data_IF_020309599097
#
_entry.id   IF_020309599097
#
_cell.length_a   1.000
_cell.length_b   1.000
_cell.length_c   1.000
_cell.angle_alpha   90.00
_cell.angle_beta   90.00
_cell.angle_gamma   90.00
#
_symmetry.space_group_name_H-M   'P 1'
#
loop_
_entity.id
_entity.type
_entity.pdbx_description
1 polymer ?
#
# COMPACT_ATOMS: atom_id res chain seq x y z
N UNK A 1 -33.10 20.74 72.59
CA UNK A 1 -33.78 20.23 71.17
C UNK A 1 -33.79 21.19 70.61
N UNK A 2 -32.40 20.74 69.71
CA UNK A 2 -32.24 21.76 68.29
C UNK A 2 -33.38 22.12 67.17
N UNK A 3 -33.56 23.58 66.67
CA UNK A 3 -34.88 23.93 66.19
C UNK A 3 -34.29 22.94 64.62
N UNK A 4 -35.39 22.87 63.40
CA UNK A 4 -35.04 22.29 62.59
C UNK A 4 -34.63 23.24 61.48
N UNK A 5 -34.73 24.62 62.16
CA UNK A 5 -34.33 25.58 61.48
C UNK A 5 -32.22 25.99 61.30
N UNK A 6 -32.49 25.70 62.40
CA UNK A 6 -30.74 25.99 62.64
C UNK A 6 -29.66 24.29 61.97
N UNK A 7 -30.60 23.40 61.74
CA UNK A 7 -29.81 22.51 61.12
C UNK A 7 -29.45 22.66 59.53
N UNK A 8 -30.33 23.57 59.10
CA UNK A 8 -30.51 23.65 57.73
C UNK A 8 -30.05 24.75 57.30
N UNK A 9 -29.46 25.66 58.67
CA UNK A 9 -28.26 26.82 58.36
C UNK A 9 -26.51 26.43 58.29
N UNK A 10 -26.82 25.03 58.72
CA UNK A 10 -25.38 24.44 58.94
C UNK A 10 -24.74 23.70 58.04
N UNK A 11 -25.75 23.49 56.82
CA UNK A 11 -25.85 22.65 55.60
C UNK A 11 -24.65 23.77 54.48
N UNK A 12 -25.34 25.01 54.75
CA UNK A 12 -24.93 26.09 53.48
C UNK A 12 -23.50 26.27 53.39
N UNK A 13 -22.64 26.49 54.65
CA UNK A 13 -21.45 27.11 54.61
C UNK A 13 -20.34 25.65 54.32
N UNK A 14 -20.06 25.37 53.45
CA UNK A 14 -19.16 24.24 53.25
C UNK A 14 -19.18 23.43 51.55
N UNK A 15 -19.35 24.27 50.69
CA UNK A 15 -19.25 23.87 49.39
C UNK A 15 -17.82 24.39 48.56
N UNK A 16 -16.92 24.40 49.11
CA UNK A 16 -15.66 24.91 48.48
C UNK A 16 -15.74 24.19 47.36
N UNK A 17 -16.81 24.61 46.12
CA UNK A 17 -16.53 24.40 44.56
C UNK A 17 -15.10 24.35 44.15
N UNK A 18 -13.81 23.10 44.25
CA UNK A 18 -12.84 22.83 43.63
C UNK A 18 -13.45 23.14 42.00
N UNK A 19 -12.73 23.78 41.11
CA UNK A 19 -12.55 23.88 39.52
C UNK A 19 -12.70 22.45 39.29
N UNK A 20 -13.04 21.28 39.10
CA UNK A 20 -12.67 20.49 38.24
C UNK A 20 -12.84 20.79 37.05
N UNK A 21 -11.17 21.80 36.35
CA UNK A 21 -10.73 21.38 35.57
C UNK A 21 -10.60 20.38 34.76
N UNK A 22 -11.52 20.02 33.84
CA UNK A 22 -11.69 18.65 32.92
C UNK A 22 -9.93 19.19 32.06
N UNK A 23 -9.22 18.68 32.52
CA UNK A 23 -7.96 19.07 31.18
C UNK A 23 -9.02 17.79 29.97
N UNK A 24 -9.32 19.07 29.12
CA UNK A 24 -9.62 17.57 28.05
C UNK A 24 -8.00 17.97 27.11
N UNK A 25 -7.55 16.92 27.54
CA UNK A 25 -6.00 16.66 26.84
C UNK A 25 -6.48 16.82 25.08
N UNK A 26 -6.40 18.13 24.89
CA UNK A 26 -6.57 18.34 23.86
C UNK A 26 -5.74 17.23 23.04
N UNK A 27 -6.09 15.74 22.28
CA UNK A 27 -5.77 14.79 21.61
C UNK A 27 -5.03 15.98 20.27
N UNK A 28 -3.24 16.01 20.64
CA UNK A 28 -2.40 16.55 19.33
C UNK A 28 -3.13 15.15 17.83
N UNK A 29 -3.33 16.58 17.41
CA UNK A 29 -4.02 16.22 16.07
C UNK A 29 -2.61 15.82 15.63
N UNK A 30 -2.65 14.06 15.28
CA UNK A 30 -1.43 13.66 14.53
C UNK A 30 -1.04 13.89 12.84
N UNK A 31 0.09 14.50 12.94
CA UNK A 31 0.64 15.78 11.82
C UNK A 31 0.75 14.19 10.42
N UNK A 32 0.42 14.72 9.72
CA UNK A 32 0.80 13.74 8.41
C UNK A 32 1.89 14.57 7.56
N UNK A 33 2.57 13.84 6.79
CA UNK A 33 3.54 14.12 5.70
C UNK A 33 2.83 13.90 4.53
N UNK A 34 3.00 14.87 3.66
CA UNK A 34 2.32 14.32 2.50
C UNK A 34 2.95 14.17 1.30
N UNK A 35 4.68 14.10 1.51
CA UNK A 35 5.75 13.73 0.87
C UNK A 35 6.62 12.40 1.36
N UNK A 36 6.09 11.93 2.44
CA UNK A 36 5.94 10.52 2.81
C UNK A 36 4.63 9.56 2.36
N UNK A 37 5.25 8.68 1.58
CA UNK A 37 4.43 7.16 1.05
C UNK A 37 5.10 6.08 1.68
N UNK A 38 3.68 4.83 2.03
CA UNK A 38 4.07 3.87 2.09
C UNK A 38 4.18 2.54 0.83
N UNK A 39 4.81 2.15 0.41
CA UNK A 39 4.24 1.06 -0.47
C UNK A 39 4.72 -0.58 -0.09
N UNK A 40 3.23 -0.86 -0.23
CA UNK A 40 3.17 -2.34 -0.43
C UNK A 40 3.10 -3.38 -1.51
N UNK A 41 3.35 -4.72 -1.89
CA UNK A 41 3.23 -5.59 -2.49
C UNK A 41 2.61 -7.18 -2.12
N UNK A 42 2.19 -7.80 -3.21
CA UNK A 42 1.86 -8.96 -2.54
C UNK A 42 1.71 -9.51 -1.69
N UNK A 43 0.19 -9.29 -0.80
CA UNK A 43 -0.34 -9.47 0.22
C UNK A 43 -0.45 -10.91 0.45
N UNK A 44 -0.92 -11.25 -0.04
CA UNK A 44 -1.81 -12.81 -0.07
C UNK A 44 -3.08 -13.45 0.82
N UNK A 45 -3.34 -12.47 0.94
CA UNK A 45 -4.57 -12.47 2.12
C UNK A 45 -5.38 -13.75 1.96
N UNK A 46 -5.88 -14.75 2.80
CA UNK A 46 -6.90 -15.21 2.50
C UNK A 46 -7.06 -16.00 3.74
N UNK A 47 -8.25 -16.35 3.96
CA UNK A 47 -8.60 -17.04 5.24
C UNK A 47 -8.08 -18.47 5.48
N UNK A 48 -7.22 -18.71 6.65
CA UNK A 48 -6.44 -19.44 7.55
C UNK A 48 -4.82 -19.52 6.88
N UNK A 49 -4.24 -18.30 6.35
CA UNK A 49 -3.04 -17.99 6.22
C UNK A 49 -2.10 -17.20 7.13
N UNK A 50 -2.26 -18.04 8.24
CA UNK A 50 -1.37 -16.91 9.62
C UNK A 50 -0.36 -16.00 9.11
N UNK A 51 0.61 -16.33 8.49
CA UNK A 51 1.96 -15.62 8.07
C UNK A 51 1.49 -14.31 7.10
N UNK A 52 0.65 -14.54 6.20
CA UNK A 52 0.73 -13.73 5.52
C UNK A 52 -0.85 -12.43 6.17
N UNK A 53 -1.70 -12.91 6.85
CA UNK A 53 -2.48 -11.88 7.75
C UNK A 53 -1.64 -11.42 9.24
N UNK A 54 -1.01 -11.98 9.81
CA UNK A 54 0.30 -11.45 10.72
C UNK A 54 0.99 -10.52 10.24
N UNK A 55 1.43 -10.49 9.11
CA UNK A 55 2.89 -9.72 8.48
C UNK A 55 1.77 -8.39 7.89
N UNK A 56 0.13 -8.21 7.09
CA UNK A 56 -0.63 -7.36 6.64
C UNK A 56 -0.94 -6.95 8.17
N UNK A 57 -0.77 -7.27 9.32
CA UNK A 57 -1.63 -6.66 10.42
C UNK A 57 -0.88 -6.06 10.88
N UNK A 58 0.47 -6.40 10.63
CA UNK A 58 2.11 -5.53 11.11
C UNK A 58 1.71 -4.61 10.83
N UNK A 59 2.10 -4.78 9.58
CA UNK A 59 2.51 -3.49 8.37
C UNK A 59 1.41 -2.23 8.57
N UNK A 60 0.25 -2.57 8.49
CA UNK A 60 -0.84 -1.63 8.98
C UNK A 60 -1.11 -1.08 10.27
N UNK A 61 -0.42 -1.77 11.49
CA UNK A 61 -0.45 -1.11 12.66
C UNK A 61 0.86 -0.19 12.55
N UNK A 62 1.80 -0.75 12.14
CA UNK A 62 2.88 -0.04 11.93
C UNK A 62 2.74 1.29 11.62
N UNK A 63 2.13 1.09 10.48
CA UNK A 63 1.68 2.81 9.50
C UNK A 63 1.06 3.58 10.18
N UNK A 64 0.13 2.72 10.72
CA UNK A 64 -0.79 4.04 11.88
C UNK A 64 -0.22 4.42 12.87
N UNK A 65 1.09 3.59 13.05
CA UNK A 65 1.47 4.43 14.61
C UNK A 65 2.14 5.38 13.93
N UNK A 66 2.95 5.33 12.96
CA UNK A 66 3.96 6.71 12.33
C UNK A 66 3.62 8.30 12.76
N UNK A 67 4.28 8.73 13.08
CA UNK A 67 4.18 10.00 13.58
C UNK A 67 5.49 11.07 12.73
N UNK A 68 5.66 11.78 12.06
CA UNK A 68 3.83 11.78 10.85
C UNK A 68 3.46 10.75 10.55
N UNK A 69 2.35 10.69 9.91
CA UNK A 69 1.58 9.27 9.35
C UNK A 69 1.94 10.38 7.83
N UNK A 70 2.15 8.81 6.93
CA UNK A 70 2.60 9.13 5.73
C UNK A 70 1.02 9.32 4.79
N UNK A 71 1.47 10.32 4.13
CA UNK A 71 0.10 11.02 3.02
C UNK A 71 -0.29 9.49 2.23
N UNK A 72 0.09 8.67 1.88
CA UNK A 72 -0.55 7.79 1.15
C UNK A 72 0.07 6.31 1.13
N UNK A 73 -0.79 5.48 1.12
CA UNK A 73 -0.35 4.26 1.08
C UNK A 73 -0.88 3.24 -0.35
N UNK A 74 0.42 2.79 -1.11
CA UNK A 74 0.23 2.25 -2.79
C UNK A 74 0.27 0.74 -2.55
N UNK A 75 -0.58 0.13 -2.52
CA UNK A 75 -0.60 -1.50 -2.72
C UNK A 75 -0.12 -2.25 -4.16
N UNK A 76 0.28 -2.81 -5.00
CA UNK A 76 0.94 -3.13 -6.18
C UNK A 76 0.44 -4.51 -6.41
N UNK A 77 -1.11 -4.75 -5.95
CA UNK A 77 -1.44 -6.33 -6.39
C UNK A 77 -1.51 -7.25 -5.05
N UNK A 78 -1.90 -8.23 -6.01
CA UNK A 78 -2.05 -9.57 -5.20
C UNK A 78 -2.31 -9.69 -3.81
N UNK A 79 -3.72 -9.28 -3.63
CA UNK A 79 -4.47 -8.90 -2.71
C UNK A 79 -4.82 -10.53 -1.75
N UNK A 80 -5.51 -11.16 -2.72
CA UNK A 80 -6.04 -12.38 -2.49
C UNK A 80 -4.98 -13.11 -2.93
N UNK A 81 -4.92 -14.88 -1.85
CA UNK A 81 -4.25 -15.80 -2.79
C UNK A 81 -5.00 -16.98 -3.49
N UNK A 82 -4.01 -17.09 -4.54
CA UNK A 82 -4.29 -17.74 -5.91
C UNK A 82 -5.33 -17.55 -6.89
N UNK A 83 -6.98 -17.37 -6.29
CA UNK A 83 -7.77 -17.24 -7.24
C UNK A 83 -8.72 -16.05 -6.88
N UNK A 84 -8.42 -15.07 -6.04
CA UNK A 84 -8.99 -13.82 -5.96
C UNK A 84 -10.91 -13.99 -5.32
N UNK A 85 -10.77 -14.76 -4.50
CA UNK A 85 -11.72 -15.16 -3.81
C UNK A 85 -12.59 -13.91 -3.37
N UNK A 86 -13.95 -13.78 -3.51
CA UNK A 86 -14.63 -13.06 -2.50
C UNK A 86 -14.71 -12.81 -1.06
N UNK A 87 -13.98 -14.06 -0.79
CA UNK A 87 -13.71 -14.34 0.86
C UNK A 87 -12.13 -13.55 1.34
N UNK A 88 -11.47 -13.58 0.55
CA UNK A 88 -10.14 -12.66 0.48
C UNK A 88 -10.38 -11.36 0.20
N UNK A 89 -10.90 -10.59 -0.37
CA UNK A 89 -11.33 -9.83 -0.12
C UNK A 89 -11.89 -8.85 0.82
N UNK A 90 -13.28 -9.43 1.38
CA UNK A 90 -13.91 -9.45 2.83
C UNK A 90 -12.95 -9.15 4.11
N UNK A 91 -11.96 -10.15 3.93
CA UNK A 91 -10.94 -10.13 4.64
C UNK A 91 -9.69 -8.62 4.72
N UNK A 92 -8.94 -8.87 3.30
CA UNK A 92 -8.60 -7.52 2.93
C UNK A 92 -9.47 -6.66 3.78
N UNK A 93 -10.53 -6.18 3.36
CA UNK A 93 -11.19 -5.19 3.59
C UNK A 93 -11.38 -4.58 5.41
N UNK A 94 -11.10 -5.75 6.07
CA UNK A 94 -10.91 -5.74 7.37
C UNK A 94 -9.53 -5.40 8.04
N UNK A 95 -8.58 -6.07 7.29
CA UNK A 95 -7.34 -5.59 7.69
C UNK A 95 -6.93 -4.35 6.89
N UNK A 96 -7.20 -3.65 6.22
CA UNK A 96 -7.00 -2.12 5.67
C UNK A 96 -7.82 -1.00 6.51
N UNK A 97 -8.45 -1.66 7.34
CA UNK A 97 -9.73 -0.52 7.65
C UNK A 97 -9.04 0.36 9.08
N UNK A 98 -8.36 -0.37 9.69
CA UNK A 98 -7.18 0.89 10.51
C UNK A 98 -6.63 1.92 9.83
N UNK A 99 -6.38 2.05 8.41
CA UNK A 99 -6.06 3.44 7.80
C UNK A 99 -7.03 4.07 7.11
N UNK A 100 -8.37 3.50 7.13
CA UNK A 100 -9.39 4.83 6.48
C UNK A 100 -10.05 5.18 8.28
N UNK A 101 -9.72 4.49 9.07
CA UNK A 101 -9.72 5.04 10.72
C UNK A 101 -9.36 5.78 11.29
N UNK A 102 -7.67 5.87 10.66
CA UNK A 102 -6.90 7.13 10.75
C UNK A 102 -6.38 7.99 9.63
N UNK A 103 -7.59 7.75 8.70
CA UNK A 103 -7.17 8.85 7.51
C UNK A 103 -6.56 8.89 6.61
N UNK A 104 -5.92 7.47 6.50
CA UNK A 104 -4.24 7.31 5.45
C UNK A 104 -5.37 6.93 4.49
N UNK A 105 -5.48 7.63 3.09
CA UNK A 105 -5.64 7.04 1.99
C UNK A 105 -5.05 5.68 1.90
N UNK A 106 -5.51 5.09 0.40
CA UNK A 106 -4.94 3.59 -0.22
C UNK A 106 -5.07 3.81 -1.42
N UNK A 107 -4.20 3.58 -2.40
CA UNK A 107 -4.74 3.35 -3.85
C UNK A 107 -3.77 1.68 -4.14
N UNK A 108 -4.03 0.96 -4.92
CA UNK A 108 -4.12 -0.24 -5.49
C UNK A 108 -3.98 -0.30 -7.11
N UNK A 109 -2.91 -1.34 -7.83
CA UNK A 109 -2.81 -2.02 -8.93
C UNK A 109 -3.64 -3.75 -8.96
N UNK A 110 -4.07 -3.81 -9.29
CA UNK A 110 -4.45 -5.49 -9.60
C UNK A 110 -3.51 -6.41 -10.13
N UNK A 111 -3.29 -7.33 -9.30
CA UNK A 111 -1.64 -9.00 -9.72
C UNK A 111 -2.63 -9.55 -10.54
N UNK A 112 -1.82 -10.85 -10.57
CA UNK A 112 -2.16 -12.13 -11.32
C UNK A 112 -3.08 -13.17 -10.09
N UNK A 113 -3.26 -12.71 -9.09
CA UNK A 113 -4.04 -13.56 -8.25
C UNK A 113 -5.68 -12.69 -7.75
N UNK A 114 -5.50 -12.01 -8.70
CA UNK A 114 -6.36 -10.61 -7.99
C UNK A 114 -8.00 -11.14 -9.45
N UNK A 115 -8.95 -10.77 -8.56
CA UNK A 115 -10.44 -10.29 -9.67
C UNK A 115 -10.76 -9.27 -9.70
N UNK A 116 -10.95 -8.31 -10.44
CA UNK A 116 -11.44 -6.98 -10.27
C UNK A 116 -13.28 -7.20 -9.63
N UNK A 117 -14.06 -8.23 -10.72
CA UNK A 117 -15.45 -8.28 -10.05
C UNK A 117 -15.54 -8.37 -8.52
N UNK A 118 -14.91 -9.53 -8.12
CA UNK A 118 -15.09 -9.73 -6.49
C UNK A 118 -14.60 -8.51 -5.68
N UNK A 119 -13.30 -7.97 -6.20
CA UNK A 119 -12.84 -6.92 -5.29
C UNK A 119 -13.71 -5.20 -6.01
N UNK A 120 -14.22 -4.99 -6.69
CA UNK A 120 -14.94 -4.31 -7.27
C UNK A 120 -16.33 -4.17 -5.79
N UNK A 121 -17.02 -5.68 -5.71
CA UNK A 121 -17.73 -5.92 -5.23
C UNK A 121 -17.74 -5.43 -3.99
N UNK A 122 -16.32 -5.62 -3.51
CA UNK A 122 -15.95 -5.32 -1.61
C UNK A 122 -15.42 -3.61 -1.54
N UNK A 123 -15.10 -3.27 -2.85
CA UNK A 123 -14.55 -2.01 -2.52
C UNK A 123 -15.36 -0.80 -3.66
N UNK A 124 -17.05 -1.03 -3.73
CA UNK A 124 -17.10 0.01 -4.81
C UNK A 124 -16.33 1.10 -5.10
N UNK A 125 -16.73 1.68 -3.78
CA UNK A 125 -15.81 3.88 -3.56
C UNK A 125 -14.60 3.26 -4.36
N UNK A 126 -13.57 2.35 -4.69
CA UNK A 126 -12.18 2.55 -4.96
C UNK A 126 -12.51 2.36 -6.81
N UNK A 127 -13.77 1.63 -7.03
CA UNK A 127 -13.80 1.11 -8.49
C UNK A 127 -14.10 2.44 -9.29
N UNK A 128 -14.95 2.98 -8.15
CA UNK A 128 -15.56 4.18 -8.76
C UNK A 128 -14.36 5.44 -8.78
N UNK A 129 -13.75 5.11 -8.69
CA UNK A 129 -12.10 6.10 -8.86
C UNK A 129 -11.39 5.91 -9.82
N UNK A 130 -11.39 4.63 -10.23
CA UNK A 130 -10.84 4.03 -11.77
C UNK A 130 -10.81 4.97 -13.04
N UNK A 131 -9.85 5.38 -13.25
CA UNK A 131 -9.88 6.37 -14.78
C UNK A 131 -9.90 5.97 -15.99
N UNK A 132 -10.44 4.23 -15.64
CA UNK A 132 -10.84 3.58 -17.13
C UNK A 132 -11.97 3.00 -16.93
N UNK A 133 -13.04 2.23 -17.86
CA UNK A 133 -13.64 1.94 -16.86
C UNK A 133 -14.06 0.77 -16.67
N UNK A 134 -13.21 -0.33 -17.55
CA UNK A 134 -13.26 -1.63 -17.40
C UNK A 134 -11.98 -2.07 -17.03
N UNK A 135 -10.96 -0.94 -15.87
CA UNK A 135 -9.74 -1.60 -15.70
C UNK A 135 -9.58 -0.30 -14.62
N UNK A 136 -8.71 -0.77 -13.32
CA UNK A 136 -8.29 -0.64 -12.28
C UNK A 136 -7.23 -0.02 -12.12
N UNK A 137 -7.29 1.76 -12.84
CA UNK A 137 -6.13 2.71 -13.01
C UNK A 137 -6.39 3.30 -12.28
N UNK A 138 -5.28 4.08 -11.21
CA UNK A 138 -5.41 5.44 -10.50
C UNK A 138 -4.07 6.24 -10.65
N UNK A 139 -4.61 7.26 -10.24
CA UNK A 139 -3.47 8.66 -10.14
C UNK A 139 -3.05 8.95 -9.06
N UNK A 140 -1.92 8.85 -7.90
CA UNK A 140 -2.11 9.89 -6.95
C UNK A 140 -0.97 10.70 -7.34
N UNK A 141 -1.76 12.02 -7.08
CA UNK A 141 -1.02 13.02 -6.99
C UNK A 141 -0.16 13.37 -5.80
N UNK A 142 0.41 14.08 -5.62
CA UNK A 142 1.30 14.62 -4.45
C UNK A 142 2.02 15.82 -5.30
N UNK A 143 2.78 16.81 -4.16
CA UNK A 143 3.27 18.04 -5.10
C UNK A 143 4.29 17.72 -6.02
N UNK A 144 5.08 16.72 -5.53
CA UNK A 144 6.61 17.25 -6.36
C UNK A 144 6.54 15.47 -7.66
N UNK A 145 6.00 14.90 -7.52
CA UNK A 145 5.51 13.58 -8.85
C UNK A 145 4.39 12.99 -8.22
N UNK A 146 3.67 12.55 -9.38
CA UNK A 146 2.51 11.70 -9.35
C UNK A 146 2.97 9.95 -9.65
N UNK A 147 2.03 9.42 -9.07
CA UNK A 147 2.14 7.45 -9.45
C UNK A 147 0.89 7.49 -10.24
N UNK A 148 1.12 6.80 -11.52
CA UNK A 148 0.06 6.64 -12.24
C UNK A 148 0.13 4.70 -11.83
N UNK A 149 -0.88 3.79 -11.60
CA UNK A 149 -1.03 2.63 -10.83
C UNK A 149 -1.54 2.33 -12.45
N UNK A 150 -1.13 1.32 -13.13
CA UNK A 150 -1.98 0.35 -14.28
C UNK A 150 -2.51 -0.56 -13.55
N UNK A 151 -3.41 -1.36 -14.38
CA UNK A 151 -3.96 -2.54 -13.96
C UNK A 151 -3.37 -3.60 -15.19
N UNK A 152 -2.32 -4.18 -14.68
CA UNK A 152 -1.83 -5.58 -16.10
C UNK A 152 -2.44 -6.77 -15.32
N UNK A 153 -3.46 -6.95 -15.18
CA UNK A 153 -4.30 -8.27 -14.50
C UNK A 153 -4.74 -8.85 -15.76
N UNK A 154 -4.84 -9.76 -16.47
CA UNK A 154 -5.39 -10.91 -17.73
C UNK A 154 -6.20 -11.76 -16.74
N UNK A 155 -6.97 -11.89 -16.85
CA UNK A 155 -7.91 -12.67 -15.78
C UNK A 155 -7.97 -13.72 -16.12
N UNK A 156 -7.71 -15.00 -15.81
CA UNK A 156 -7.90 -16.29 -16.42
C UNK A 156 -9.37 -16.87 -16.42
N UNK A 157 -9.54 -17.56 -17.17
CA UNK A 157 -11.24 -18.66 -17.34
C UNK A 157 -11.11 -18.98 -15.82
N UNK A 158 -12.32 -18.85 -15.14
CA UNK A 158 -12.36 -19.43 -13.71
C UNK A 158 -12.24 -20.43 -12.89
N UNK A 159 -11.13 -21.45 -13.31
CA UNK A 159 -11.08 -22.42 -13.27
C UNK A 159 -9.78 -23.20 -13.85
N UNK A 160 -9.06 -22.38 -13.90
CA UNK A 160 -7.77 -23.47 -14.61
C UNK A 160 -6.14 -22.46 -14.30
N UNK A 161 -6.09 -21.31 -13.82
CA UNK A 161 -4.96 -20.51 -13.69
C UNK A 161 -4.79 -19.60 -12.88
N UNK A 162 -3.91 -19.80 -12.20
CA UNK A 162 -3.93 -18.75 -11.06
C UNK A 162 -2.28 -17.84 -11.09
N UNK A 163 -1.85 -18.34 -12.10
CA UNK A 163 -0.58 -17.46 -12.63
C UNK A 163 -1.05 -17.41 -13.91
N UNK A 164 -1.19 -15.49 -14.20
CA UNK A 164 -1.14 -15.49 -15.80
C UNK A 164 0.08 -14.11 -16.23
N UNK A 165 0.52 -14.39 -17.01
CA UNK A 165 1.24 -13.13 -17.25
C UNK A 165 0.40 -11.75 -17.92
N UNK A 166 1.43 -10.61 -17.15
CA UNK A 166 0.96 -9.08 -16.96
C UNK A 166 0.50 -8.74 -18.16
N UNK A 167 -0.79 -8.08 -18.59
CA UNK A 167 -0.50 -7.66 -19.90
C UNK A 167 -0.80 -5.79 -19.90
N UNK A 168 -0.58 -5.03 -20.84
CA UNK A 168 -1.10 -3.31 -20.79
C UNK A 168 -1.51 -3.11 -22.43
N UNK A 169 -3.38 -4.16 -22.53
CA UNK A 169 -3.72 -3.81 -23.76
C UNK A 169 -3.86 -2.42 -24.50
N UNK A 170 -4.00 -2.29 -26.04
CA UNK A 170 -3.92 -1.36 -26.66
C UNK A 170 -4.75 0.07 -26.18
N UNK A 171 -6.09 -0.25 -25.29
CA UNK A 171 -6.97 0.66 -24.72
C UNK A 171 -6.03 1.32 -23.60
N UNK A 172 -5.84 0.69 -22.37
CA UNK A 172 -4.78 1.12 -21.79
C UNK A 172 -3.36 1.65 -22.58
N UNK A 173 -2.62 1.12 -22.92
CA UNK A 173 -1.20 2.06 -23.52
C UNK A 173 -1.78 3.29 -24.40
N UNK A 174 -2.65 3.39 -25.33
CA UNK A 174 -3.19 4.90 -25.82
C UNK A 174 -3.91 5.48 -24.37
N UNK A 175 -4.22 5.33 -23.14
CA UNK A 175 -4.99 5.72 -22.58
C UNK A 175 -3.02 6.40 -21.68
N UNK A 176 -2.45 5.88 -21.25
CA UNK A 176 -0.45 5.75 -20.83
C UNK A 176 -0.32 6.81 -21.68
N UNK A 177 -0.33 6.81 -22.51
CA UNK A 177 0.62 7.74 -23.55
C UNK A 177 -0.02 9.01 -23.55
N UNK A 178 -1.04 9.29 -23.75
CA UNK A 178 -2.22 10.28 -23.57
C UNK A 178 -1.69 10.85 -22.23
N UNK A 179 -2.48 10.26 -21.10
CA UNK A 179 -1.96 10.44 -19.73
C UNK A 179 -0.39 11.02 -19.37
N UNK A 180 0.62 10.99 -20.00
CA UNK A 180 1.81 10.87 -19.92
C UNK A 180 2.32 12.35 -21.03
N UNK A 181 2.04 12.87 -21.77
CA UNK A 181 1.70 13.35 -23.16
C UNK A 181 1.55 14.74 -21.96
N UNK A 182 0.30 14.53 -21.33
CA UNK A 182 -0.43 15.68 -21.03
C UNK A 182 0.15 16.18 -19.46
N UNK A 183 0.99 15.34 -18.78
CA UNK A 183 1.63 15.39 -17.55
C UNK A 183 2.67 16.69 -17.63
N UNK A 184 2.68 17.42 -16.61
CA UNK A 184 3.37 18.56 -15.96
C UNK A 184 4.31 18.45 -15.43
N UNK A 185 4.12 17.40 -14.23
CA UNK A 185 4.96 16.78 -13.48
C UNK A 185 5.91 15.08 -13.63
N UNK A 186 7.42 15.26 -12.67
CA UNK A 186 7.76 14.05 -12.88
C UNK A 186 6.10 12.55 -12.57
N UNK A 187 6.45 11.71 -13.41
CA UNK A 187 5.10 10.74 -13.22
C UNK A 187 6.13 9.02 -13.07
N UNK A 188 5.70 8.61 -12.02
CA UNK A 188 6.63 7.01 -11.44
C UNK A 188 5.34 6.28 -11.97
N UNK A 189 5.80 5.45 -12.96
CA UNK A 189 4.38 4.58 -13.55
C UNK A 189 4.56 3.22 -12.74
N UNK A 190 3.65 2.45 -12.30
CA UNK A 190 3.69 0.97 -11.46
C UNK A 190 2.31 0.47 -12.35
N UNK A 191 2.91 -1.35 -12.14
CA UNK A 191 1.92 -2.03 -12.55
C UNK A 191 2.05 -2.81 -11.70
N UNK A 192 1.43 -4.19 -11.29
CA UNK A 192 2.01 -5.38 -10.26
C UNK A 192 3.24 -5.84 -11.19
N UNK A 193 3.14 -6.13 -12.60
CA UNK A 193 3.58 -6.99 -13.32
C UNK A 193 5.10 -6.27 -14.11
N UNK A 194 6.56 -7.15 -14.29
CA UNK A 194 7.56 -6.44 -14.39
C UNK A 194 7.23 -5.52 -16.28
N UNK A 195 8.57 -5.07 -16.47
CA UNK A 195 8.58 -4.24 -17.82
C UNK A 195 8.69 -5.18 -19.29
N UNK A 196 8.97 -6.58 -18.59
CA UNK A 196 9.37 -7.16 -19.85
C UNK A 196 7.84 -8.23 -20.25
N UNK A 197 6.71 -8.04 -18.92
CA UNK A 197 5.68 -9.09 -19.20
C UNK A 197 4.42 -7.27 -19.72
N UNK A 198 4.66 -6.86 -19.54
CA UNK A 198 3.70 -5.44 -19.33
C UNK A 198 3.88 -4.65 -21.06
N UNK A 199 5.15 -4.90 -21.65
CA UNK A 199 6.13 -4.05 -22.65
C UNK A 199 5.58 -2.64 -23.03
N UNK A 200 5.82 -2.24 -21.97
CA UNK A 200 5.44 -0.63 -22.26
C UNK A 200 6.46 0.26 -21.87
N UNK A 201 8.17 -0.38 -22.19
CA UNK A 201 9.00 0.30 -21.95
C UNK A 201 9.63 1.41 -22.55
N UNK A 202 8.61 1.41 -23.90
CA UNK A 202 8.63 1.73 -25.30
C UNK A 202 7.79 3.37 -24.95
N UNK A 203 6.83 3.07 -24.61
CA UNK A 203 5.72 4.71 -24.48
C UNK A 203 6.76 5.18 -23.20
N UNK A 204 6.90 4.83 -22.15
CA UNK A 204 7.56 4.77 -21.32
C UNK A 204 8.96 6.25 -21.18
N UNK A 205 9.65 4.92 -22.14
CA UNK A 205 11.01 5.94 -22.44
C UNK A 205 10.91 7.18 -23.66
N UNK A 206 9.33 7.21 -24.47
CA UNK A 206 9.47 8.16 -25.33
C UNK A 206 8.40 9.41 -24.62
N UNK A 207 8.52 9.09 -23.25
CA UNK A 207 7.89 10.33 -22.60
C UNK A 207 9.08 10.82 -21.38
N UNK A 208 9.67 11.89 -21.69
CA UNK A 208 10.23 12.88 -20.64
C UNK A 208 9.81 12.97 -19.22
N UNK A 209 8.39 13.16 -18.80
CA UNK A 209 8.09 13.35 -17.34
C UNK A 209 8.14 12.11 -16.72
N UNK A 210 8.64 10.84 -17.31
CA UNK A 210 8.45 9.45 -16.49
C UNK A 210 10.22 9.18 -15.94
N UNK A 211 9.84 9.32 -14.57
CA UNK A 211 11.02 9.33 -13.49
C UNK A 211 11.37 7.65 -13.52
N UNK A 212 10.16 7.00 -13.54
CA UNK A 212 11.04 5.63 -13.48
C UNK A 212 9.19 4.26 -13.32
N UNK A 213 9.78 3.21 -13.17
CA UNK A 213 9.08 2.28 -13.24
C UNK A 213 8.98 0.97 -11.59
N UNK A 214 7.28 1.05 -10.95
CA UNK A 214 7.53 0.36 -9.37
C UNK A 214 6.75 -1.07 -10.03
N UNK A 215 7.03 -2.39 -9.47
CA UNK A 215 6.05 -3.20 -9.78
C UNK A 215 6.61 -4.48 -8.54
N UNK A 216 5.48 -5.06 -8.49
CA UNK A 216 5.34 -6.19 -7.39
C UNK A 216 5.99 -7.59 -8.09
N UNK A 217 4.99 -8.81 -7.93
CA UNK A 217 4.54 -10.28 -8.66
C UNK A 217 6.13 -10.77 -8.46
N UNK A 218 7.33 -10.07 -8.01
CA UNK A 218 8.40 -11.67 -7.88
C UNK A 218 8.73 -11.35 -6.76
N UNK A 219 8.40 -10.87 -5.32
CA UNK A 219 8.32 -10.82 -4.12
C UNK A 219 9.98 -10.52 -3.68
N UNK A 220 11.06 -9.76 -4.54
CA UNK A 220 12.02 -9.83 -4.15
C UNK A 220 12.44 -8.41 -4.16
N UNK A 221 12.85 -7.56 -3.35
CA UNK A 221 13.55 -6.18 -3.28
C UNK A 221 15.00 -6.47 -4.58
N UNK A 222 14.91 -5.67 -5.19
CA UNK A 222 15.15 -5.86 -6.60
C UNK A 222 15.33 -4.51 -7.68
N UNK A 223 16.63 -3.79 -8.06
CA UNK A 223 16.53 -3.01 -9.44
C UNK A 223 16.76 -3.63 -10.46
N UNK A 224 16.42 -2.84 -11.75
CA UNK A 224 16.73 -3.08 -12.60
C UNK A 224 16.54 -2.44 -13.98
N UNK A 225 16.89 -2.47 -15.21
CA UNK A 225 16.44 -1.66 -16.31
C UNK A 225 15.90 -2.55 -17.49
N UNK A 226 14.76 -1.32 -18.30
CA UNK A 226 14.54 -2.27 -19.47
C UNK A 226 14.22 -1.01 -20.31
N UNK A 227 15.47 -1.21 -21.28
CA UNK A 227 14.96 -0.32 -22.41
C UNK A 227 15.44 1.34 -21.98
N UNK A 228 16.24 1.00 -20.75
CA UNK A 228 16.70 2.83 -20.87
C UNK A 228 15.80 3.51 -19.71
N UNK A 229 14.21 2.47 -19.40
CA UNK A 229 13.19 2.44 -18.20
C UNK A 229 14.29 2.28 -16.53
N UNK A 230 14.74 2.89 -15.60
CA UNK A 230 14.64 2.51 -14.72
C UNK A 230 13.35 2.41 -14.01
N UNK A 231 13.58 0.32 -13.19
CA UNK A 231 12.75 0.14 -12.21
C UNK A 231 12.87 -0.54 -10.88
N UNK A 232 12.15 -1.07 -10.04
CA UNK A 232 12.07 -1.24 -8.76
C UNK A 232 11.25 -2.33 -8.34
N UNK A 233 11.89 -3.70 -8.19
CA UNK A 233 10.45 -4.66 -8.16
C UNK A 233 10.49 -4.91 -6.16
N UNK A 234 9.31 -4.51 -5.79
CA UNK A 234 9.01 -4.75 -4.53
C UNK A 234 9.00 -5.93 -3.66
N UNK A 235 9.09 -5.80 -2.45
CA UNK A 235 9.46 -7.35 -1.74
C UNK A 235 7.67 -7.46 -1.43
N UNK A 236 7.53 -8.66 -1.09
CA UNK A 236 6.28 -9.40 -0.82
C UNK A 236 6.06 -8.81 0.76
N UNK A 237 4.83 -8.35 1.09
CA UNK A 237 4.58 -8.09 2.41
C UNK A 237 4.22 -9.27 3.60
N UNK A 238 4.23 -10.39 2.97
CA UNK A 238 4.06 -11.73 3.82
C UNK A 238 4.05 -12.98 3.28
N UNK A 239 4.05 -13.06 1.64
CA UNK A 239 3.81 -14.57 1.43
C UNK A 239 5.45 -15.28 1.12
N UNK A 240 5.96 -15.01 0.42
CA UNK A 240 7.46 -15.43 0.44
C UNK A 240 8.96 -14.50 -0.29
N UNK A 241 9.97 -14.73 -0.47
CA UNK A 241 10.99 -13.56 -0.49
C UNK A 241 11.14 -13.42 -0.12
N UNK A 242 11.90 -11.61 0.05
CA UNK A 242 11.67 -10.55 0.80
C UNK A 242 10.11 -10.22 1.46
N UNK A 243 10.55 -10.17 2.73
CA UNK A 243 9.60 -9.44 3.37
C UNK A 243 9.63 -8.35 4.21
N UNK A 244 9.00 -7.38 3.59
CA UNK A 244 9.27 -6.28 3.93
C UNK A 244 7.40 -4.86 3.96
N UNK A 245 8.61 -3.90 3.69
CA UNK A 245 7.59 -2.43 3.17
C UNK A 245 8.59 -1.34 2.33
N UNK A 246 8.21 -0.89 1.90
CA UNK A 246 8.92 0.23 1.08
C UNK A 246 8.07 1.74 1.86
N UNK A 247 9.27 2.21 2.39
CA UNK A 247 8.99 3.74 2.37
C UNK A 247 9.90 4.81 1.53
N UNK A 248 8.85 5.76 0.79
CA UNK A 248 9.14 6.54 -0.36
C UNK A 248 9.18 8.05 0.34
N UNK A 249 10.12 9.17 0.36
CA UNK A 249 10.11 10.49 0.90
C UNK A 249 10.50 10.63 -0.65
N UNK A 250 9.43 11.97 -0.92
CA UNK A 250 9.46 12.92 -1.74
C UNK A 250 9.72 13.78 -1.63
N UNK A 251 10.77 14.76 -2.82
CA UNK A 251 11.20 15.92 -2.88
C UNK A 251 11.34 16.56 -3.98
N UNK A 252 11.66 17.74 -4.54
CA UNK A 252 11.24 18.72 -5.82
C UNK A 252 12.20 18.12 -6.63
N UNK A 253 13.35 17.15 -6.27
CA UNK A 253 14.85 16.50 -7.19
C UNK A 253 14.80 15.33 -6.69
N UNK A 254 14.11 14.24 -5.91
CA UNK A 254 14.28 13.21 -5.71
C UNK A 254 13.10 12.60 -5.34
N UNK A 255 12.49 11.42 -5.51
CA UNK A 255 11.99 10.25 -5.03
C UNK A 255 12.92 9.34 -4.16
N UNK A 256 13.46 9.07 -3.13
CA UNK A 256 13.78 8.51 -2.27
C UNK A 256 12.98 6.84 -2.07
N UNK A 257 13.25 5.90 -1.97
CA UNK A 257 12.82 4.74 -1.90
C UNK A 257 13.36 3.69 -1.08
N UNK A 258 13.23 3.73 0.45
CA UNK A 258 13.98 2.49 1.53
C UNK A 258 13.50 1.46 1.86
N UNK A 259 14.37 0.30 1.74
CA UNK A 259 13.37 -0.73 2.27
C UNK A 259 13.53 -1.33 3.63
N UNK A 260 12.08 -1.19 4.27
CA UNK A 260 12.31 -1.61 5.41
C UNK A 260 12.15 -2.79 5.82
N UNK A 261 12.89 -4.33 5.46
CA UNK A 261 12.96 -5.69 5.47
C UNK A 261 12.44 -6.43 7.01
N UNK A 262 11.54 -6.87 7.42
CA UNK A 262 11.23 -7.85 8.34
C UNK A 262 11.79 -8.82 8.54
N UNK A 263 11.70 -9.99 7.50
CA UNK A 263 12.09 -11.44 6.93
C UNK A 263 12.47 -11.93 5.45
N UNK A 264 12.95 -12.67 5.59
CA UNK A 264 13.13 -13.45 4.25
C UNK A 264 12.60 -15.04 4.22
N UNK A 265 11.87 -15.85 3.62
CA UNK A 265 10.83 -16.63 3.81
C UNK A 265 11.20 -17.86 2.43
N UNK A 266 11.44 -18.89 2.51
CA UNK A 266 11.51 -19.80 1.16
C UNK A 266 9.91 -20.01 0.72
N UNK A 267 9.44 -20.18 -0.70
CA UNK A 267 8.28 -20.71 -1.13
C UNK A 267 8.65 -22.11 -0.45
N UNK A 268 7.74 -22.50 0.55
CA UNK A 268 7.06 -23.58 0.88
C UNK A 268 5.77 -24.54 0.12
N UNK A 269 5.56 -25.53 -0.51
CA UNK A 269 4.32 -26.04 -1.10
C UNK A 269 3.35 -26.33 -0.24
N UNK A 270 3.34 -26.32 0.98
CA UNK A 270 2.16 -26.19 1.86
C UNK A 270 1.81 -24.90 2.74
N UNK A 271 0.94 -24.67 3.56
CA UNK A 271 0.41 -23.62 4.04
C UNK A 271 1.10 -22.84 4.71
N UNK A 272 2.27 -23.66 5.42
CA UNK A 272 3.29 -22.63 6.36
C UNK A 272 4.87 -22.62 5.10
N UNK A 273 5.16 -21.06 5.25
CA UNK A 273 6.61 -20.74 4.78
C UNK A 273 7.72 -21.08 5.71
N UNK A 274 8.09 -21.94 5.24
CA UNK A 274 9.89 -22.31 6.46
C UNK A 274 11.04 -21.23 6.38
N UNK A 275 11.31 -20.84 7.08
CA UNK A 275 12.29 -19.66 7.77
C UNK A 275 13.43 -20.20 6.70
N UNK A 276 14.44 -19.43 5.83
CA UNK A 276 15.81 -19.77 5.31
C UNK A 276 16.28 -19.61 6.18
N UNK A 277 17.81 -20.86 6.83
CA UNK A 277 18.55 -20.84 7.65
C UNK A 277 19.14 -19.46 7.91
N UNK A 278 19.69 -18.64 6.59
CA UNK A 278 20.29 -17.96 6.26
C UNK A 278 19.30 -16.14 6.29
N UNK A 279 18.32 -16.91 6.77
CA UNK A 279 17.33 -15.20 6.87
C UNK A 279 18.16 -14.29 7.81
N UNK A 280 18.71 -14.17 8.85
CA UNK A 280 19.03 -13.14 9.23
C UNK A 280 20.21 -12.56 8.74
N UNK A 281 20.40 -13.54 7.98
CA UNK A 281 22.21 -12.45 7.10
C UNK A 281 21.57 -11.74 5.97
N UNK A 282 20.68 -12.32 5.16
CA UNK A 282 20.08 -11.81 4.22
C UNK A 282 18.85 -10.58 4.49
N UNK A 283 18.04 -10.53 5.39
CA UNK A 283 17.74 -9.30 6.44
C UNK A 283 18.73 -8.03 6.58
N UNK A 284 20.18 -8.60 7.02
CA UNK A 284 21.06 -7.73 7.59
C UNK A 284 21.57 -7.23 5.66
N UNK A 285 22.29 -7.86 4.73
CA UNK A 285 22.47 -7.46 3.93
C UNK A 285 21.28 -6.43 2.85
N UNK A 286 19.92 -6.40 3.24
CA UNK A 286 19.34 -5.48 2.65
C UNK A 286 18.36 -4.48 3.24
N UNK A 287 18.34 -4.57 4.42
CA UNK A 287 17.86 -3.86 5.35
C UNK A 287 18.51 -2.46 5.35
N UNK A 288 17.51 -1.31 4.91
CA UNK A 288 17.83 -0.15 4.43
C UNK A 288 18.33 0.13 3.57
N UNK A 289 18.13 -0.30 2.49
CA UNK A 289 18.82 -0.74 0.99
C UNK A 289 17.79 0.23 0.52
N UNK A 290 18.62 1.39 -0.20
CA UNK A 290 17.56 3.09 -0.87
C UNK A 290 18.13 2.40 -2.63
N UNK A 291 16.95 3.01 -3.01
CA UNK A 291 16.87 2.95 -4.56
C UNK A 291 16.24 4.84 -4.80
N UNK A 292 16.83 5.76 -5.70
CA UNK A 292 16.12 6.68 -5.97
C UNK A 292 16.45 7.21 -7.06
N UNK A 293 15.28 7.76 -7.35
CA UNK A 293 14.56 8.74 -8.98
C UNK A 293 15.46 10.13 -9.07
N UNK A 294 15.87 10.74 -9.57
CA UNK A 294 15.82 12.08 -10.41
C UNK A 294 14.49 12.19 -10.91
N UNK A 295 14.31 13.50 -10.22
CA UNK A 295 12.75 14.12 -10.68
C UNK A 295 13.04 15.63 -11.39
#
# INVERSE_FOLDING_TARGET
MMNRRDFLAAMLAGSVAAPFASRILAEEAVSVDPNHLVLLSDTHCAPGLKHQLDFMRKSISEIVAMNPRPGHVLIYGDFAFLYGKLEDYKLLKELVAPLDAAGIPWTTCMGNHDRRENFTEVFPEHAGKSLMKDRLVFRVETENVDFLMLDSLIEPPETTRWITPGEILDDQRDFLNETLKASTKPVIVGAHHDLNETKIADILKANDCVAGYINGHHHYWTTYEKDGVNALILPSNGHWGDIGIVNATLSPKEASFKLFMRDYLLLNKGPDFEPNPNRSKIVEAKQGAVWRLDL
#
